data_IF_702286805882
#
_entry.id   IF_702286805882
#
_cell.length_a   1.000
_cell.length_b   1.000
_cell.length_c   1.000
_cell.angle_alpha   90.00
_cell.angle_beta   90.00
_cell.angle_gamma   90.00
#
_symmetry.space_group_name_H-M   'P 1'
#
loop_
_entity.id
_entity.type
_entity.pdbx_description
1 polymer ?
#
# COMPACT_ATOMS: atom_id res chain seq x y z
N UNK A 1 24.73 -26.49 -23.85
CA UNK A 1 24.32 -26.79 -22.38
C UNK A 1 24.99 -26.13 -21.26
N UNK A 2 26.13 -25.82 -21.01
CA UNK A 2 26.45 -25.11 -19.84
C UNK A 2 25.98 -23.37 -19.94
N UNK A 3 26.10 -22.89 -21.29
CA UNK A 3 26.12 -21.32 -21.30
C UNK A 3 24.30 -21.49 -21.30
N UNK A 4 23.43 -22.67 -21.82
CA UNK A 4 22.35 -22.53 -21.33
C UNK A 4 21.84 -22.71 -20.63
N UNK A 5 22.35 -23.00 -19.24
CA UNK A 5 22.30 -23.31 -17.82
C UNK A 5 22.54 -22.07 -17.15
N UNK A 6 23.24 -21.18 -17.37
CA UNK A 6 23.97 -19.98 -17.29
C UNK A 6 22.98 -18.80 -17.44
N UNK A 7 22.41 -19.15 -18.58
CA UNK A 7 21.30 -18.46 -19.02
C UNK A 7 19.87 -18.49 -18.84
N UNK A 8 19.58 -19.71 -18.03
CA UNK A 8 18.45 -20.33 -17.47
C UNK A 8 17.23 -18.92 -16.66
N UNK A 9 16.51 -18.76 -17.23
CA UNK A 9 15.85 -17.85 -15.87
C UNK A 9 14.35 -18.20 -16.87
N UNK A 10 13.22 -18.53 -15.54
CA UNK A 10 12.00 -19.13 -15.26
C UNK A 10 11.05 -18.02 -16.13
N UNK A 11 11.28 -16.43 -16.37
CA UNK A 11 10.16 -16.17 -17.38
C UNK A 11 9.27 -15.99 -17.23
N UNK A 12 8.62 -16.35 -18.11
CA UNK A 12 6.93 -17.06 -18.13
C UNK A 12 6.56 -18.12 -17.65
N UNK A 13 7.16 -19.13 -17.38
CA UNK A 13 7.22 -20.70 -17.20
C UNK A 13 7.07 -20.75 -15.61
N UNK A 14 6.01 -22.13 -15.54
CA UNK A 14 5.58 -21.87 -13.86
C UNK A 14 7.24 -22.62 -13.31
N UNK A 15 6.89 -22.27 -11.98
CA UNK A 15 8.17 -22.60 -10.91
C UNK A 15 8.20 -24.36 -11.01
N UNK A 16 7.39 -25.23 -11.56
CA UNK A 16 7.62 -26.19 -11.96
C UNK A 16 8.02 -27.01 -13.15
N UNK A 17 7.99 -26.31 -14.42
CA UNK A 17 8.85 -26.53 -15.52
C UNK A 17 10.15 -25.92 -15.63
N UNK A 18 10.53 -24.60 -14.41
CA UNK A 18 11.83 -24.58 -14.04
C UNK A 18 12.69 -25.20 -13.81
N UNK A 19 11.92 -25.82 -12.84
CA UNK A 19 12.62 -26.44 -11.65
C UNK A 19 13.21 -27.52 -12.85
N UNK A 20 12.08 -28.26 -13.44
CA UNK A 20 12.54 -29.76 -14.35
C UNK A 20 13.50 -29.20 -15.40
N UNK A 21 13.70 -27.93 -15.99
CA UNK A 21 14.70 -27.74 -17.16
C UNK A 21 16.65 -27.26 -16.31
N UNK A 22 16.26 -26.77 -15.34
CA UNK A 22 17.15 -26.65 -14.17
C UNK A 22 17.70 -27.58 -13.69
N UNK A 23 17.20 -29.28 -13.54
CA UNK A 23 17.56 -30.04 -13.44
C UNK A 23 18.10 -30.76 -14.75
N UNK A 24 17.61 -30.90 -15.77
CA UNK A 24 18.06 -31.14 -17.05
C UNK A 24 18.89 -30.61 -17.23
N UNK A 25 19.17 -29.36 -17.14
CA UNK A 25 20.79 -28.47 -17.60
C UNK A 25 21.80 -28.48 -16.59
N UNK A 26 21.40 -28.95 -14.50
CA UNK A 26 21.92 -29.11 -13.99
C UNK A 26 23.51 -30.26 -14.07
N UNK A 27 22.94 -31.40 -15.14
CA UNK A 27 24.17 -32.14 -15.38
C UNK A 27 25.36 -31.05 -16.59
N UNK A 28 24.87 -30.87 -16.84
CA UNK A 28 26.12 -29.77 -17.85
C UNK A 28 26.60 -28.63 -16.78
N UNK A 29 26.01 -28.23 -15.77
CA UNK A 29 26.93 -27.23 -14.53
C UNK A 29 28.61 -27.84 -14.37
N UNK A 30 29.30 -26.72 -14.32
CA UNK A 30 30.16 -26.61 -13.18
C UNK A 30 30.14 -27.48 -12.03
N UNK A 31 31.53 -28.44 -12.09
CA UNK A 31 31.72 -28.96 -10.96
C UNK A 31 31.63 -28.08 -9.37
N UNK A 32 31.75 -26.54 -9.78
CA UNK A 32 31.83 -25.36 -8.64
C UNK A 32 30.47 -25.45 -8.16
N UNK A 33 29.32 -25.46 -8.55
CA UNK A 33 27.60 -25.54 -8.89
C UNK A 33 27.50 -27.02 -8.06
N UNK A 34 27.52 -27.55 -7.88
CA UNK A 34 27.68 -29.13 -7.27
C UNK A 34 27.26 -28.76 -5.86
N UNK A 35 28.09 -27.86 -4.95
CA UNK A 35 27.64 -27.27 -3.98
C UNK A 35 26.44 -26.97 -3.57
N UNK A 36 25.30 -27.40 -2.59
CA UNK A 36 23.77 -27.01 -2.86
C UNK A 36 23.85 -25.28 -2.21
N UNK A 37 24.74 -24.97 -1.89
CA UNK A 37 24.26 -23.15 -1.52
C UNK A 37 24.62 -22.22 -2.79
N UNK A 38 25.74 -22.73 -3.71
CA UNK A 38 25.87 -22.38 -5.38
C UNK A 38 24.38 -22.78 -5.75
N UNK A 39 24.30 -23.82 -5.96
CA UNK A 39 23.16 -24.53 -6.49
C UNK A 39 21.70 -23.83 -6.08
N UNK A 40 21.42 -23.54 -5.02
CA UNK A 40 19.82 -22.82 -4.68
C UNK A 40 19.94 -21.22 -5.32
N UNK A 41 21.22 -20.45 -4.93
CA UNK A 41 21.83 -19.35 -5.52
C UNK A 41 21.44 -19.31 -6.51
N UNK A 42 21.79 -20.09 -7.64
CA UNK A 42 21.76 -19.95 -8.69
C UNK A 42 19.92 -20.29 -9.41
N UNK A 43 19.55 -20.93 -8.75
CA UNK A 43 17.76 -21.23 -8.83
C UNK A 43 17.52 -20.19 -8.65
N UNK A 44 17.61 -19.70 -8.00
CA UNK A 44 16.57 -18.22 -6.91
C UNK A 44 17.01 -17.16 -7.85
N UNK A 45 18.20 -17.12 -8.26
CA UNK A 45 18.54 -16.23 -9.24
C UNK A 45 17.92 -15.85 -10.68
N UNK A 46 17.48 -17.43 -10.91
CA UNK A 46 16.47 -17.67 -11.87
C UNK A 46 15.65 -17.55 -12.21
N UNK A 47 14.70 -17.38 -10.55
CA UNK A 47 13.68 -17.09 -10.59
C UNK A 47 12.89 -15.82 -11.26
N UNK A 48 11.36 -15.69 -10.96
CA UNK A 48 10.63 -14.56 -11.10
C UNK A 48 11.30 -13.28 -10.23
N UNK A 49 11.42 -12.14 -10.39
CA UNK A 49 11.24 -10.91 -9.48
C UNK A 49 10.29 -11.25 -8.07
N UNK A 50 9.13 -10.98 -8.27
CA UNK A 50 8.20 -11.16 -7.53
C UNK A 50 8.43 -12.84 -6.78
N UNK A 51 8.79 -13.89 -6.69
CA UNK A 51 9.46 -15.05 -6.12
C UNK A 51 10.72 -15.21 -5.28
N UNK A 52 11.35 -14.40 -6.27
CA UNK A 52 12.82 -14.39 -6.29
C UNK A 52 13.03 -13.59 -4.68
N UNK A 53 12.59 -12.23 -4.60
CA UNK A 53 12.37 -11.31 -3.27
C UNK A 53 12.53 -11.91 -2.46
N UNK A 54 10.64 -13.04 -1.91
CA UNK A 54 10.51 -13.57 -0.96
C UNK A 54 11.15 -14.58 -0.80
N UNK A 55 11.71 -15.33 -1.52
CA UNK A 55 12.65 -16.26 -1.55
C UNK A 55 14.14 -15.97 -0.43
N UNK A 56 14.74 -14.66 -1.17
CA UNK A 56 15.84 -14.02 -1.12
C UNK A 56 15.64 -14.04 1.08
N UNK A 57 14.52 -12.77 0.97
CA UNK A 57 14.55 -12.76 2.23
C UNK A 57 14.07 -13.50 3.60
N UNK A 58 13.67 -14.94 2.95
CA UNK A 58 14.31 -16.32 3.84
C UNK A 58 15.54 -16.88 4.04
N UNK A 59 16.21 -16.42 3.56
CA UNK A 59 17.65 -16.74 3.19
C UNK A 59 18.28 -18.68 3.65
N UNK A 60 17.45 -18.94 2.25
CA UNK A 60 17.24 -20.33 2.37
C UNK A 60 18.76 -21.06 1.45
N UNK A 61 19.13 -21.57 2.09
CA UNK A 61 20.77 -22.52 1.48
C UNK A 61 20.25 -23.70 0.63
N UNK A 62 19.30 -24.13 1.33
CA UNK A 62 18.89 -25.54 0.73
C UNK A 62 17.87 -25.30 -0.81
N UNK A 63 18.25 -26.02 -1.64
CA UNK A 63 17.50 -26.02 -3.00
C UNK A 63 15.99 -26.49 -3.14
N UNK A 64 15.62 -27.87 -2.10
CA UNK A 64 13.95 -28.39 -2.28
C UNK A 64 13.76 -27.13 -1.33
N UNK A 65 13.89 -26.47 -0.57
CA UNK A 65 13.22 -25.46 0.27
C UNK A 65 12.63 -24.66 -0.77
N UNK A 66 13.75 -23.97 -1.46
CA UNK A 66 13.53 -22.78 -2.49
C UNK A 66 12.52 -22.89 -3.54
N UNK A 67 12.37 -24.18 -3.69
CA UNK A 67 11.59 -25.19 -4.67
C UNK A 67 10.30 -24.88 -4.10
N UNK A 68 10.04 -25.28 -3.05
CA UNK A 68 8.49 -24.98 -2.55
C UNK A 68 8.16 -23.98 -1.98
N UNK A 69 8.89 -23.05 -1.55
CA UNK A 69 8.72 -21.86 -1.50
C UNK A 69 8.29 -21.00 -2.39
N UNK A 70 8.79 -21.00 -3.48
CA UNK A 70 8.57 -20.75 -4.66
C UNK A 70 6.96 -21.20 -5.49
N UNK A 71 6.80 -22.61 -5.14
CA UNK A 71 5.58 -22.94 -5.76
C UNK A 71 4.42 -22.89 -4.88
N UNK A 72 4.61 -22.56 -3.75
CA UNK A 72 3.36 -21.68 -2.37
C UNK A 72 3.19 -20.54 -2.88
N UNK A 73 4.24 -19.52 -3.19
CA UNK A 73 4.05 -18.18 -3.96
C UNK A 73 3.50 -18.30 -5.02
N UNK A 74 3.97 -18.91 -6.15
CA UNK A 74 3.37 -19.07 -7.79
C UNK A 74 1.61 -19.20 -7.49
N UNK A 75 1.37 -20.09 -6.34
CA UNK A 75 0.07 -20.70 -6.04
C UNK A 75 -0.95 -19.48 -5.13
N UNK A 76 -0.10 -19.04 -4.59
CA UNK A 76 -1.17 -17.35 -4.10
C UNK A 76 -0.58 -16.28 -5.01
N UNK A 77 -0.03 -15.94 -5.44
CA UNK A 77 0.03 -14.93 -6.91
C UNK A 77 -1.31 -15.39 -7.53
N UNK A 78 -1.29 -16.54 -8.41
CA UNK A 78 -2.67 -16.80 -8.97
C UNK A 78 -4.24 -16.86 -8.51
N UNK A 79 -4.46 -17.13 -6.99
CA UNK A 79 -5.40 -17.31 -6.45
C UNK A 79 -5.72 -15.65 -5.66
N UNK A 80 -5.07 -14.95 -5.50
CA UNK A 80 -4.75 -13.56 -5.53
C UNK A 80 -5.49 -12.85 -7.02
N UNK A 81 -4.95 -13.10 -7.70
CA UNK A 81 -5.40 -12.82 -9.28
C UNK A 81 -6.35 -13.00 -9.67
N UNK A 82 -7.01 -14.31 -9.13
CA UNK A 82 -8.50 -15.12 -9.54
C UNK A 82 -9.29 -14.07 -8.75
N UNK A 83 -8.92 -13.97 -7.46
CA UNK A 83 -10.26 -13.36 -6.26
C UNK A 83 -10.37 -12.13 -6.95
N UNK A 84 -9.48 -11.28 -6.83
CA UNK A 84 -9.09 -10.77 -7.98
C UNK A 84 -10.37 -9.68 -8.99
N UNK A 85 -9.47 -10.64 -9.62
CA UNK A 85 -10.81 -10.74 -11.56
C UNK A 85 -11.92 -11.38 -11.47
N UNK A 86 -12.78 -11.89 -9.91
CA UNK A 86 -13.78 -12.66 -9.71
C UNK A 86 -14.31 -11.59 -9.11
N UNK A 87 -14.09 -10.67 -7.98
CA UNK A 87 -14.42 -9.40 -7.49
C UNK A 87 -14.55 -8.68 -7.47
N UNK A 88 -14.39 -7.97 -9.07
CA UNK A 88 -14.41 -6.01 -8.69
C UNK A 88 -16.34 -6.60 -10.34
N UNK A 89 -17.27 -7.20 -9.77
CA UNK A 89 -18.34 -6.16 -9.82
C UNK A 89 -18.98 -5.46 -8.76
N UNK A 90 -18.31 -3.97 -8.88
CA UNK A 90 -19.04 -3.26 -7.59
C UNK A 90 -20.62 -3.66 -7.82
N UNK A 91 -21.22 -3.72 -7.14
CA UNK A 91 -22.82 -3.98 -7.03
C UNK A 91 -23.05 -1.94 -7.40
N UNK A 92 -24.17 -2.18 -8.61
CA UNK A 92 -24.51 -1.31 -8.73
C UNK A 92 -25.70 -1.26 -7.89
N UNK A 93 -25.63 0.08 -7.17
CA UNK A 93 -26.78 0.54 -6.26
C UNK A 93 -26.21 -0.30 -4.68
N UNK A 94 -25.72 0.64 -3.80
CA UNK A 94 -26.34 2.29 -3.68
C UNK A 94 -25.40 2.83 -2.85
N UNK A 95 -24.70 3.74 -3.70
CA UNK A 95 -24.30 5.28 -3.14
C UNK A 95 -25.12 5.83 -2.49
N UNK A 96 -25.50 6.90 -1.43
CA UNK A 96 -25.83 7.91 -1.24
C UNK A 96 -25.23 8.75 -1.68
N UNK A 97 -26.11 9.74 -2.46
CA UNK A 97 -25.56 10.49 -2.92
C UNK A 97 -25.31 11.89 -2.15
N UNK A 98 -24.09 12.67 -2.25
CA UNK A 98 -23.63 13.53 -1.16
C UNK A 98 -22.63 14.47 -2.24
N UNK A 99 -23.64 15.14 -2.75
CA UNK A 99 -22.66 16.24 -3.39
C UNK A 99 -21.46 17.47 -3.62
N UNK A 100 -21.51 17.27 -5.25
CA UNK A 100 -20.79 18.70 -5.62
C UNK A 100 -19.04 19.30 -5.24
N UNK A 101 -18.23 19.02 -6.07
CA UNK A 101 -17.52 19.68 -6.03
C UNK A 101 -17.59 20.24 -7.65
N UNK A 102 -17.30 21.41 -7.59
CA UNK A 102 -17.25 22.66 -8.30
C UNK A 102 -15.86 22.73 -7.52
N UNK A 103 -14.81 23.01 -9.59
CA UNK A 103 -13.82 23.36 -9.30
C UNK A 103 -13.82 24.41 -10.27
N UNK A 104 -13.22 25.78 -9.61
CA UNK A 104 -12.26 26.54 -10.53
C UNK A 104 -11.88 27.80 -9.82
N UNK A 105 -11.23 28.00 -9.12
CA UNK A 105 -9.89 28.84 -9.52
C UNK A 105 -10.12 30.84 -9.41
N UNK A 106 -9.19 31.72 -9.19
CA UNK A 106 -8.33 31.73 -7.84
C UNK A 106 -8.11 33.45 -7.50
N UNK A 107 -7.17 33.67 -6.82
CA UNK A 107 -6.18 35.17 -6.30
C UNK A 107 -6.14 35.57 -5.49
N UNK A 108 -4.98 35.81 -4.88
CA UNK A 108 -3.64 37.19 -4.02
C UNK A 108 -4.37 38.52 -3.71
N UNK A 109 -3.89 38.52 -2.63
CA UNK A 109 -3.11 39.92 -2.22
C UNK A 109 -2.68 39.86 -0.99
N UNK A 110 -1.54 40.01 -0.59
CA UNK A 110 -0.30 41.04 -0.19
C UNK A 110 -0.96 41.82 1.02
N UNK A 111 -0.39 41.49 2.32
CA UNK A 111 0.34 42.24 3.05
C UNK A 111 -0.04 43.94 2.62
N UNK A 112 -0.32 44.70 4.22
CA UNK A 112 0.01 46.00 4.56
C UNK A 112 0.34 45.86 6.15
N UNK A 113 1.29 46.63 6.59
CA UNK A 113 1.69 46.95 8.25
C UNK A 113 1.16 48.65 8.81
N UNK A 114 1.33 48.41 9.71
CA UNK A 114 1.32 49.54 10.82
C UNK A 114 0.44 49.93 12.07
N UNK A 115 0.72 49.44 12.82
CA UNK A 115 1.49 50.25 14.16
C UNK A 115 -0.09 50.70 14.59
N UNK A 116 0.24 51.00 16.16
CA UNK A 116 0.54 51.42 16.95
C UNK A 116 0.38 51.55 18.45
N UNK A 117 0.91 51.12 19.41
CA UNK A 117 1.88 51.24 21.01
C UNK A 117 0.23 51.38 21.95
N UNK A 118 0.12 50.48 22.83
CA UNK A 118 0.95 51.09 24.46
C UNK A 118 0.07 50.01 25.40
N UNK A 119 0.96 49.79 26.17
CA UNK A 119 0.94 48.95 27.87
C UNK A 119 0.58 49.54 29.02
N UNK A 120 0.31 48.77 30.07
CA UNK A 120 0.95 47.60 30.32
C UNK A 120 0.02 47.25 31.44
N UNK A 121 0.30 45.86 31.83
CA UNK A 121 -0.14 44.99 33.03
C UNK A 121 -0.35 43.31 33.13
N UNK A 122 0.16 42.70 33.19
CA UNK A 122 -0.28 41.01 34.00
C UNK A 122 -0.75 40.29 32.41
N UNK A 123 0.03 39.30 32.97
CA UNK A 123 -0.02 37.82 31.79
C UNK A 123 -0.54 36.81 32.85
N UNK A 124 -1.19 35.38 32.80
CA UNK A 124 -1.43 34.88 31.51
C UNK A 124 -2.43 34.40 30.80
N UNK A 125 -2.23 34.25 29.24
CA UNK A 125 -3.64 33.39 28.54
C UNK A 125 -4.71 32.20 28.74
N UNK A 126 -5.34 31.91 28.29
CA UNK A 126 -5.46 32.08 26.80
C UNK A 126 -6.69 33.17 26.04
N UNK A 127 -6.75 33.37 25.05
CA UNK A 127 -7.28 34.06 23.81
C UNK A 127 -9.03 33.58 24.06
N UNK A 128 -9.70 34.52 23.92
CA UNK A 128 -11.50 34.28 24.24
C UNK A 128 -11.29 34.27 22.36
N UNK A 129 -11.88 33.46 21.57
CA UNK A 129 -12.34 33.52 20.57
C UNK A 129 -13.29 31.65 20.40
N UNK A 130 -14.11 31.65 21.46
CA UNK A 130 -15.69 30.57 20.97
C UNK A 130 -16.92 31.77 20.89
N UNK A 131 -16.98 32.12 20.07
CA UNK A 131 -18.92 32.19 19.98
C UNK A 131 -19.47 31.76 20.51
N UNK A 132 -19.98 31.80 21.83
CA UNK A 132 -20.96 31.01 22.69
C UNK A 132 -21.92 30.00 21.79
N UNK A 133 -21.82 28.93 21.88
CA UNK A 133 -23.05 27.92 20.98
C UNK A 133 -24.39 28.44 21.05
N UNK A 134 -24.47 29.10 19.98
CA UNK A 134 -25.86 29.17 19.70
C UNK A 134 -27.15 28.63 19.54
N UNK A 135 -28.15 28.01 19.93
CA UNK A 135 -29.01 27.57 19.93
C UNK A 135 -30.12 27.67 18.52
N UNK A 136 -29.61 26.69 17.42
CA UNK A 136 -29.80 26.92 16.07
C UNK A 136 -31.24 26.63 16.02
N UNK A 137 -32.29 25.82 16.61
CA UNK A 137 -34.00 26.72 17.02
C UNK A 137 -34.52 27.68 17.23
N UNK A 138 -33.79 28.94 18.12
CA UNK A 138 -34.04 29.71 18.44
C UNK A 138 -33.32 30.86 18.39
N UNK A 139 -31.59 30.71 18.09
CA UNK A 139 -31.12 31.72 17.56
C UNK A 139 -30.58 32.21 18.92
N UNK A 140 -30.66 31.55 20.21
CA UNK A 140 -29.86 32.34 21.10
C UNK A 140 -29.18 31.65 22.07
N UNK A 141 -27.80 32.33 22.35
CA UNK A 141 -26.49 31.77 23.31
C UNK A 141 -26.71 31.43 24.46
N UNK A 142 -25.89 30.21 24.76
CA UNK A 142 -26.31 29.79 26.49
C UNK A 142 -26.12 28.04 26.78
N UNK A 143 -27.48 27.72 25.34
CA UNK A 143 -27.79 26.43 25.23
C UNK A 143 -27.76 25.84 23.68
N UNK A 144 -27.70 24.36 23.46
CA UNK A 144 -27.88 23.97 22.20
C UNK A 144 -28.87 23.58 22.35
N UNK A 145 -28.92 23.18 20.44
CA UNK A 145 -30.73 23.01 20.48
C UNK A 145 -30.77 21.45 20.46
N UNK A 146 -30.86 20.56 21.34
CA UNK A 146 -31.49 19.88 22.14
C UNK A 146 -31.62 20.23 23.21
N UNK A 147 -31.33 21.42 23.86
CA UNK A 147 -31.82 21.71 25.12
C UNK A 147 -32.94 23.30 25.30
N UNK A 148 -33.16 22.91 24.35
CA UNK A 148 -33.77 24.39 23.62
C UNK A 148 -35.39 24.06 24.53
N UNK A 149 -35.75 24.87 25.53
CA UNK A 149 -36.96 24.77 26.15
C UNK A 149 -38.57 25.39 25.43
N UNK A 150 -37.96 25.95 23.73
CA UNK A 150 -39.31 25.80 22.84
C UNK A 150 -39.50 24.92 21.96
N UNK A 151 -40.84 24.14 21.97
CA UNK A 151 -40.83 22.80 20.62
C UNK A 151 -41.08 23.56 19.54
N UNK A 152 -40.24 23.07 18.73
CA UNK A 152 -40.36 23.00 17.33
C UNK A 152 -41.14 23.13 16.11
N UNK A 153 -41.51 24.32 15.47
CA UNK A 153 -42.28 24.66 15.08
C UNK A 153 -42.26 24.01 13.66
#
# INVERSE_FOLDING_TARGET
MEKEFLSLYQGQMSVDAYQQRYEELFFFAPLSMQEEETKTRRFVTGLRGSIRENVLGLEKKIYNEAVQIGRVIESSQKESYFTQNKGIKRPAGKSYNGGNNRTYKPFRLQNFNAATKTTPAAQPQPKPNSKAPKCCTCNQSGHMARECPKPKK
#
